data_IF_720401167821
#
_entry.id   IF_720401167821
#
_cell.length_a   1.000
_cell.length_b   1.000
_cell.length_c   1.000
_cell.angle_alpha   90.00
_cell.angle_beta   90.00
_cell.angle_gamma   90.00
#
_symmetry.space_group_name_H-M   'P 1'
#
loop_
_entity.id
_entity.type
_entity.pdbx_description
1 polymer ?
#
# COMPACT_ATOMS: atom_id res chain seq x y z
N UNK A 1 20.32 40.58 4.98
CA UNK A 1 18.90 39.29 5.11
C UNK A 1 19.87 38.09 5.08
N UNK A 2 19.75 37.31 6.17
CA UNK A 2 20.07 36.37 6.35
C UNK A 2 19.77 35.13 5.61
N UNK A 3 20.13 33.71 4.95
CA UNK A 3 19.64 33.34 4.13
C UNK A 3 18.98 32.37 4.71
N UNK A 4 19.02 32.09 6.61
CA UNK A 4 17.72 31.54 6.87
C UNK A 4 16.71 32.16 7.29
N UNK A 5 16.57 32.99 7.04
CA UNK A 5 15.68 34.45 7.18
C UNK A 5 14.51 34.52 5.93
N UNK A 6 15.47 34.35 5.10
CA UNK A 6 14.73 34.17 3.60
C UNK A 6 14.07 32.84 3.24
N UNK A 7 15.16 31.55 4.12
CA UNK A 7 14.28 30.36 3.38
C UNK A 7 12.84 30.23 4.75
N UNK A 8 13.13 31.08 6.10
CA UNK A 8 11.54 31.17 6.24
C UNK A 8 10.52 31.65 5.66
N UNK A 9 10.54 33.22 5.30
CA UNK A 9 9.96 33.60 4.45
C UNK A 9 8.83 33.05 3.46
N UNK A 10 10.17 32.39 2.80
CA UNK A 10 9.63 31.28 1.76
C UNK A 10 8.61 30.05 2.13
N UNK A 11 9.20 29.72 3.35
CA UNK A 11 8.30 28.46 3.95
C UNK A 11 6.97 28.92 4.13
N UNK A 12 7.01 29.83 5.15
CA UNK A 12 5.72 30.50 5.15
C UNK A 12 4.43 30.31 4.27
N UNK A 13 5.28 31.31 2.90
CA UNK A 13 4.58 31.55 1.79
C UNK A 13 3.94 30.24 0.97
N UNK A 14 4.95 28.94 1.33
CA UNK A 14 4.94 27.75 0.76
C UNK A 14 3.94 27.05 1.48
N UNK A 15 3.80 26.81 2.58
CA UNK A 15 3.58 26.16 3.91
C UNK A 15 3.38 26.67 5.21
N UNK A 16 2.01 27.14 5.88
CA UNK A 16 2.17 27.94 6.56
C UNK A 16 2.13 27.01 8.16
N UNK A 17 1.65 25.43 7.90
CA UNK A 17 1.97 24.48 8.47
C UNK A 17 3.53 23.85 8.92
N UNK A 18 4.50 23.86 7.64
CA UNK A 18 5.58 23.43 7.91
C UNK A 18 6.43 24.48 8.43
N UNK A 19 6.12 25.98 8.49
CA UNK A 19 6.66 26.86 9.31
C UNK A 19 6.50 26.83 10.79
N UNK A 20 5.23 26.31 10.55
CA UNK A 20 5.22 26.34 12.50
C UNK A 20 5.50 25.15 13.02
N UNK A 21 5.65 23.84 12.54
CA UNK A 21 6.45 22.77 13.10
C UNK A 21 7.60 22.69 13.32
N UNK A 22 8.37 23.21 12.62
CA UNK A 22 9.67 23.99 12.97
C UNK A 22 10.07 24.90 13.98
N UNK A 23 9.08 25.63 14.50
CA UNK A 23 8.97 26.98 15.45
C UNK A 23 8.70 26.17 16.92
N UNK A 24 7.43 25.18 16.69
CA UNK A 24 7.33 24.43 17.99
C UNK A 24 7.81 23.46 18.22
N UNK A 25 8.51 22.46 17.26
CA UNK A 25 9.41 21.19 17.22
C UNK A 25 10.50 21.22 17.20
N UNK A 26 11.27 21.77 17.97
CA UNK A 26 12.55 21.86 17.50
C UNK A 26 13.62 21.00 17.74
N UNK A 27 13.01 19.78 17.75
CA UNK A 27 13.19 18.34 17.16
C UNK A 27 12.55 18.04 16.00
N UNK A 28 12.72 18.00 14.99
CA UNK A 28 11.64 17.44 13.45
C UNK A 28 11.74 15.90 13.47
N UNK A 29 13.07 15.58 14.41
CA UNK A 29 13.34 14.25 13.91
C UNK A 29 13.19 13.42 15.19
N UNK A 30 12.47 14.19 16.40
CA UNK A 30 12.19 12.70 17.39
C UNK A 30 10.72 12.42 17.41
N UNK A 31 10.64 11.26 17.49
CA UNK A 31 9.52 10.42 16.86
C UNK A 31 8.98 10.25 18.45
N UNK A 32 7.58 10.49 18.80
CA UNK A 32 6.70 10.55 19.83
C UNK A 32 7.76 9.23 21.13
N UNK A 33 7.15 8.93 22.54
CA UNK A 33 7.52 8.14 23.01
C UNK A 33 6.39 7.05 22.83
N UNK A 34 7.18 5.95 22.70
CA UNK A 34 6.09 4.67 22.43
C UNK A 34 6.11 4.30 20.88
N UNK A 35 5.99 5.32 19.85
CA UNK A 35 6.34 5.15 18.61
C UNK A 35 6.59 3.42 17.90
N UNK A 36 7.98 3.15 18.19
CA UNK A 36 8.34 2.08 17.87
C UNK A 36 8.09 0.59 18.85
N UNK A 37 7.43 1.01 20.10
CA UNK A 37 6.98 -0.02 20.75
C UNK A 37 6.51 -0.92 20.39
N UNK A 38 7.28 -1.90 20.36
CA UNK A 38 6.89 -3.59 20.20
C UNK A 38 6.87 -3.64 18.59
N UNK A 39 7.26 -2.92 18.12
CA UNK A 39 8.08 -3.19 16.40
C UNK A 39 9.30 -4.37 16.31
N UNK A 40 10.39 -4.22 17.42
CA UNK A 40 11.42 -5.46 16.68
C UNK A 40 10.91 -6.80 17.35
N UNK A 41 9.58 -6.91 18.19
CA UNK A 41 9.14 -7.90 18.41
C UNK A 41 8.24 -8.70 17.15
N UNK A 42 7.80 -7.66 16.62
CA UNK A 42 6.80 -7.66 15.19
C UNK A 42 7.21 -8.00 14.18
N UNK A 43 8.32 -7.37 13.70
CA UNK A 43 9.33 -7.83 13.14
C UNK A 43 9.85 -9.63 12.92
N UNK A 44 10.57 -9.63 14.22
CA UNK A 44 10.97 -10.89 14.53
C UNK A 44 9.96 -12.28 14.40
N UNK A 45 8.44 -11.83 14.81
CA UNK A 45 7.49 -12.72 14.99
C UNK A 45 7.37 -13.35 13.30
N UNK A 46 6.97 -12.02 12.26
CA UNK A 46 7.10 -12.22 10.96
C UNK A 46 8.31 -13.04 10.33
N UNK A 47 9.37 -13.01 10.44
CA UNK A 47 10.53 -13.36 10.08
C UNK A 47 10.44 -14.96 10.31
N UNK A 48 10.12 -15.23 11.90
CA UNK A 48 9.90 -16.52 12.30
C UNK A 48 8.64 -17.26 11.72
N UNK A 49 7.63 -16.36 11.19
CA UNK A 49 6.83 -17.19 10.60
C UNK A 49 6.80 -17.17 9.19
N UNK A 50 7.83 -17.15 8.54
CA UNK A 50 8.72 -17.58 7.51
C UNK A 50 9.14 -18.42 7.11
N UNK A 51 10.49 -18.06 8.31
CA UNK A 51 11.47 -19.61 8.32
C UNK A 51 10.40 -20.77 8.52
N UNK A 52 9.34 -20.49 9.43
CA UNK A 52 8.37 -21.99 9.54
C UNK A 52 7.50 -22.04 8.11
N UNK A 53 7.49 -21.42 7.37
CA UNK A 53 6.75 -22.09 5.99
C UNK A 53 7.71 -22.62 5.00
N UNK A 54 8.96 -22.34 5.32
CA UNK A 54 10.31 -22.97 4.16
C UNK A 54 10.32 -24.30 5.05
N UNK A 55 10.44 -24.53 6.51
CA UNK A 55 10.27 -25.49 6.60
C UNK A 55 9.43 -26.90 6.97
N UNK A 56 8.17 -26.77 6.37
CA UNK A 56 7.09 -27.38 6.54
C UNK A 56 7.22 -28.22 4.80
N UNK A 57 8.38 -27.82 4.10
CA UNK A 57 8.65 -29.10 3.09
C UNK A 57 8.76 -30.46 3.31
N UNK A 58 8.50 -31.25 4.36
CA UNK A 58 8.59 -32.23 4.76
C UNK A 58 7.68 -33.17 4.50
N UNK A 59 7.77 -34.43 4.08
CA UNK A 59 6.46 -35.11 3.79
C UNK A 59 5.49 -35.04 4.74
N UNK A 60 4.14 -34.64 4.64
CA UNK A 60 3.04 -34.24 4.97
C UNK A 60 2.87 -35.93 5.61
N UNK A 61 2.72 -36.59 6.72
CA UNK A 61 2.20 -37.07 7.58
C UNK A 61 0.79 -36.96 7.17
N UNK A 62 -0.28 -37.32 6.66
CA UNK A 62 -1.33 -37.00 6.39
C UNK A 62 -2.30 -38.11 7.16
N UNK A 63 -2.43 -37.65 8.57
CA UNK A 63 -3.47 -38.54 9.53
C UNK A 63 -4.78 -38.54 8.51
N UNK A 64 -5.43 -39.30 8.13
CA UNK A 64 -6.83 -38.88 7.36
C UNK A 64 -7.61 -39.44 8.55
N UNK A 65 -8.28 -37.63 8.76
CA UNK A 65 -9.00 -37.33 9.68
C UNK A 65 -10.44 -37.89 8.85
N UNK A 66 -10.97 -38.66 9.22
CA UNK A 66 -12.04 -39.75 8.67
C UNK A 66 -13.28 -38.84 9.18
N UNK A 67 -13.49 -37.63 8.83
CA UNK A 67 -14.70 -36.81 9.15
C UNK A 67 -15.37 -36.01 8.14
N UNK A 68 -15.31 -36.57 6.79
CA UNK A 68 -16.36 -35.77 5.70
C UNK A 68 -17.68 -35.30 6.02
N UNK A 69 -17.74 -34.38 5.16
CA UNK A 69 -19.10 -33.39 5.18
C UNK A 69 -20.48 -34.47 5.72
N UNK A 70 -20.45 -36.14 4.80
CA UNK A 70 -21.59 -36.70 5.43
C UNK A 70 -21.67 -36.93 6.83
N UNK A 71 -20.79 -37.42 7.90
CA UNK A 71 -20.54 -37.16 9.01
C UNK A 71 -21.76 -36.35 10.05
N UNK A 72 -21.29 -34.64 9.29
CA UNK A 72 -21.81 -33.70 10.01
C UNK A 72 -23.45 -33.58 9.51
N UNK A 73 -23.60 -34.69 8.10
CA UNK A 73 -24.99 -34.57 7.82
C UNK A 73 -26.00 -35.28 8.48
N UNK A 74 -25.54 -36.36 8.90
CA UNK A 74 -25.67 -37.70 9.52
C UNK A 74 -26.96 -36.97 10.84
N UNK A 75 -26.07 -36.36 11.79
CA UNK A 75 -26.29 -35.39 12.78
C UNK A 75 -27.17 -34.69 12.48
N UNK A 76 -27.50 -34.60 11.32
CA UNK A 76 -28.67 -32.86 11.13
C UNK A 76 -29.92 -34.06 10.89
N UNK A 77 -30.23 -35.32 10.47
CA UNK A 77 -31.57 -36.04 10.09
C UNK A 77 -32.16 -36.55 11.19
N UNK A 78 -31.60 -36.56 12.55
CA UNK A 78 -31.86 -37.20 13.63
C UNK A 78 -33.43 -36.18 13.84
N UNK A 79 -34.56 -37.21 14.12
CA UNK A 79 -35.70 -36.90 14.47
C UNK A 79 -36.14 -36.26 15.66
N UNK A 80 -35.25 -35.79 16.60
CA UNK A 80 -35.55 -35.11 17.88
C UNK A 80 -35.44 -33.08 18.21
N UNK A 81 -35.25 -33.67 16.85
CA UNK A 81 -34.84 -31.34 17.00
C UNK A 81 -35.70 -30.66 15.34
N UNK A 82 -36.68 -31.52 15.02
CA UNK A 82 -37.27 -30.92 13.57
C UNK A 82 -37.97 -29.49 13.99
N UNK A 83 -38.12 -29.63 15.29
CA UNK A 83 -38.99 -28.18 15.64
C UNK A 83 -38.11 -26.76 15.98
N UNK A 84 -37.12 -27.35 16.39
CA UNK A 84 -36.26 -25.72 16.45
C UNK A 84 -35.41 -25.62 15.07
N UNK A 85 -35.10 -26.29 13.82
CA UNK A 85 -34.54 -26.11 12.74
C UNK A 85 -35.89 -25.36 12.45
N UNK A 86 -36.87 -25.60 12.52
CA UNK A 86 -38.07 -25.21 11.49
C UNK A 86 -37.99 -23.63 11.58
N UNK A 87 -38.06 -23.59 13.40
CA UNK A 87 -38.13 -22.17 14.28
C UNK A 87 -36.86 -21.27 13.50
N UNK A 88 -35.79 -21.82 13.22
CA UNK A 88 -34.75 -20.95 13.08
C UNK A 88 -34.82 -20.60 11.75
N UNK A 89 -35.39 -21.61 10.75
CA UNK A 89 -35.43 -21.17 9.24
C UNK A 89 -36.31 -19.72 9.24
N UNK A 90 -37.54 -19.84 10.10
CA UNK A 90 -38.50 -18.93 9.73
C UNK A 90 -37.75 -17.82 10.44
N UNK A 91 -37.18 -17.68 11.17
CA UNK A 91 -35.79 -16.33 11.87
C UNK A 91 -35.17 -15.88 11.11
N UNK A 92 -34.53 -16.81 9.94
CA UNK A 92 -33.33 -16.50 9.35
C UNK A 92 -34.22 -15.89 8.30
N UNK A 93 -35.43 -16.38 7.42
CA UNK A 93 -36.37 -15.78 6.34
C UNK A 93 -36.92 -14.81 6.86
N UNK A 94 -38.01 -14.46 7.94
CA UNK A 94 -38.30 -13.56 8.50
C UNK A 94 -37.03 -12.02 8.31
N UNK A 95 -36.06 -12.62 9.02
CA UNK A 95 -35.21 -11.85 9.41
C UNK A 95 -34.07 -11.34 8.39
N UNK A 96 -34.15 -11.84 6.94
CA UNK A 96 -33.46 -11.16 5.69
C UNK A 96 -34.57 -10.53 5.15
N UNK A 97 -36.00 -10.97 5.62
CA UNK A 97 -37.38 -10.16 5.10
C UNK A 97 -36.88 -8.65 5.57
N UNK A 98 -36.67 -8.35 6.45
CA UNK A 98 -36.88 -7.41 7.45
C UNK A 98 -35.29 -6.28 7.17
N UNK A 99 -34.46 -7.27 6.97
CA UNK A 99 -33.00 -6.68 6.90
C UNK A 99 -33.06 -6.00 5.31
N UNK A 100 -33.97 -6.80 4.24
CA UNK A 100 -34.00 -6.08 3.13
C UNK A 100 -34.58 -4.85 2.69
N UNK A 101 -35.91 -4.77 3.71
CA UNK A 101 -36.39 -4.08 4.19
C UNK A 101 -35.76 -2.64 4.73
N UNK A 102 -35.29 -2.89 5.84
CA UNK A 102 -34.58 -1.94 6.57
C UNK A 102 -33.31 -1.63 6.07
N UNK A 103 -33.05 -1.22 5.31
CA UNK A 103 -31.80 -0.33 4.84
C UNK A 103 -30.15 -0.95 4.68
N UNK A 104 -29.80 -0.37 3.71
CA UNK A 104 -28.24 0.14 3.82
C UNK A 104 -27.29 -1.28 4.00
N UNK A 105 -26.68 -1.29 2.93
CA UNK A 105 -25.71 -2.42 2.91
C UNK A 105 -24.66 -2.02 4.14
N UNK A 106 -24.25 -3.37 5.06
CA UNK A 106 -23.38 -2.92 5.67
C UNK A 106 -21.98 -3.27 5.36
N UNK A 107 -20.89 -1.84 5.41
CA UNK A 107 -19.80 -1.72 6.09
C UNK A 107 -18.65 -2.34 5.03
N UNK A 108 -18.73 -1.63 3.85
CA UNK A 108 -17.45 -1.15 3.34
C UNK A 108 -17.45 0.28 2.42
N UNK A 109 -16.35 1.12 2.71
CA UNK A 109 -16.68 2.43 2.01
C UNK A 109 -16.31 2.46 0.63
N UNK A 110 -17.08 2.20 -0.43
CA UNK A 110 -17.87 2.24 -1.67
C UNK A 110 -16.82 3.45 -1.81
N UNK A 111 -16.25 4.07 -1.13
CA UNK A 111 -15.42 4.98 -1.64
C UNK A 111 -14.13 4.56 -2.61
N UNK A 112 -12.82 3.54 -2.56
CA UNK A 112 -12.97 2.90 -3.54
C UNK A 112 -13.41 2.46 -4.44
N UNK A 113 -14.16 2.00 -4.67
CA UNK A 113 -14.96 1.21 -5.75
C UNK A 113 -15.63 2.31 -6.79
N UNK A 114 -15.77 3.76 -6.22
CA UNK A 114 -16.14 4.79 -7.03
C UNK A 114 -15.03 4.84 -8.40
N UNK A 115 -13.57 5.03 -7.93
CA UNK A 115 -12.31 5.20 -8.95
C UNK A 115 -12.73 4.03 -9.81
N UNK A 116 -12.03 4.46 -11.08
CA UNK A 116 -11.67 3.53 -12.17
C UNK A 116 -10.31 3.00 -11.82
N UNK A 117 -9.93 1.57 -12.54
CA UNK A 117 -8.83 1.41 -12.92
C UNK A 117 -8.38 2.31 -13.45
N UNK A 118 -8.47 2.61 -14.54
CA UNK A 118 -7.90 4.07 -15.24
C UNK A 118 -7.27 5.17 -14.55
N UNK A 119 -8.40 5.96 -13.88
CA UNK A 119 -8.22 7.10 -13.22
C UNK A 119 -7.04 6.55 -11.69
N UNK A 120 -7.10 5.58 -11.48
CA UNK A 120 -6.10 5.13 -10.19
C UNK A 120 -4.96 4.85 -10.65
N UNK A 121 -4.75 4.27 -11.90
CA UNK A 121 -3.26 4.73 -12.68
C UNK A 121 -2.90 5.52 -13.23
N UNK A 122 -4.04 6.44 -13.80
CA UNK A 122 -3.27 8.15 -14.14
C UNK A 122 -3.03 9.04 -12.90
N UNK A 123 -3.90 8.37 -11.85
CA UNK A 123 -3.09 9.38 -10.57
C UNK A 123 -1.69 9.10 -9.95
N UNK A 124 -1.51 7.63 -10.33
CA UNK A 124 0.03 7.44 -9.99
C UNK A 124 0.65 7.57 -10.45
N UNK A 125 0.30 7.91 -12.24
CA UNK A 125 1.22 8.34 -13.17
C UNK A 125 1.79 9.53 -12.42
N UNK A 126 0.49 10.88 -12.66
CA UNK A 126 0.42 12.50 -12.03
C UNK A 126 1.53 12.55 -10.95
N UNK A 127 1.37 11.51 -9.65
CA UNK A 127 2.58 11.23 -8.63
C UNK A 127 3.38 10.15 -8.42
N UNK A 128 4.11 9.59 -9.93
CA UNK A 128 5.13 8.76 -9.30
C UNK A 128 6.25 9.42 -8.41
N UNK A 129 6.15 10.89 -7.92
CA UNK A 129 7.02 10.80 -7.28
C UNK A 129 6.84 10.01 -5.95
N UNK A 130 5.53 9.82 -5.76
CA UNK A 130 5.17 9.59 -4.05
C UNK A 130 4.84 8.06 -3.74
N UNK A 131 5.07 7.50 -5.18
CA UNK A 131 4.88 6.15 -5.19
C UNK A 131 6.45 4.99 -5.26
N UNK A 132 6.88 3.90 -5.20
CA UNK A 132 7.82 3.33 -4.77
C UNK A 132 7.76 2.65 -6.25
N UNK A 133 8.83 2.39 -6.83
CA UNK A 133 8.59 1.40 -8.34
C UNK A 133 8.81 -0.19 -8.03
N UNK A 134 8.41 -0.97 -6.40
CA UNK A 134 8.08 -2.01 -6.26
C UNK A 134 6.03 -1.89 -6.70
N UNK A 135 5.69 -0.75 -6.30
CA UNK A 135 4.22 -0.48 -6.16
C UNK A 135 3.83 -0.40 -7.21
N UNK A 136 4.88 0.24 -7.99
CA UNK A 136 3.85 0.62 -9.92
C UNK A 136 4.10 -0.44 -11.06
N UNK A 137 5.23 -1.46 -10.47
CA UNK A 137 5.23 -2.73 -10.88
C UNK A 137 4.05 -3.57 -10.59
N UNK A 138 3.24 -3.70 -9.30
CA UNK A 138 2.48 -4.66 -8.94
C UNK A 138 0.94 -3.59 -9.30
N UNK A 139 1.07 -2.55 -9.46
CA UNK A 139 0.08 -1.68 -10.24
C UNK A 139 -0.37 -1.63 -12.11
N UNK A 140 0.99 -2.25 -12.74
CA UNK A 140 1.03 -2.50 -13.76
C UNK A 140 1.17 -1.11 -14.17
N UNK A 141 1.51 -0.02 -14.00
CA UNK A 141 1.75 1.47 -14.11
C UNK A 141 2.90 1.44 -15.13
N UNK A 142 4.03 0.43 -15.11
CA UNK A 142 5.03 0.51 -15.31
C UNK A 142 5.70 -1.04 -15.15
N UNK A 143 6.32 -1.30 -16.79
CA UNK A 143 6.18 -2.91 -17.03
C UNK A 143 7.70 -3.21 -16.60
N UNK A 144 8.39 -4.89 -16.15
CA UNK A 144 9.28 -5.02 -16.15
C UNK A 144 10.18 -4.82 -17.24
N UNK A 145 9.92 -4.74 -18.20
CA UNK A 145 10.25 -4.45 -19.49
C UNK A 145 11.18 -3.07 -19.54
N UNK A 146 9.95 -1.76 -19.02
CA UNK A 146 10.46 -0.58 -19.11
C UNK A 146 11.15 -0.13 -18.33
N UNK A 147 11.89 -0.95 -16.88
CA UNK A 147 12.64 -0.92 -15.68
C UNK A 147 14.26 -1.33 -16.42
N UNK A 148 14.14 -2.46 -17.51
CA UNK A 148 15.13 -3.37 -17.89
C UNK A 148 15.78 -2.17 -19.01
N UNK A 149 14.81 -1.32 -19.77
CA UNK A 149 15.64 -0.68 -20.60
C UNK A 149 15.71 0.73 -20.21
N UNK A 150 15.96 0.86 -18.89
CA UNK A 150 16.76 1.90 -18.01
C UNK A 150 18.28 1.31 -17.81
N UNK A 151 19.06 1.48 -19.00
CA UNK A 151 20.27 0.66 -19.51
C UNK A 151 21.06 1.43 -18.24
N UNK A 152 21.64 0.61 -17.19
CA UNK A 152 22.59 0.84 -16.77
C UNK A 152 23.55 1.38 -17.29
N UNK A 153 23.30 3.06 -17.01
CA UNK A 153 24.07 4.00 -17.13
C UNK A 153 25.79 3.70 -17.66
N UNK A 154 26.04 3.48 -18.84
CA UNK A 154 28.05 3.97 -18.63
C UNK A 154 28.53 4.33 -17.53
N UNK A 155 29.11 3.46 -16.83
CA UNK A 155 30.21 4.67 -15.14
C UNK A 155 31.00 5.57 -16.57
N UNK A 156 30.56 6.62 -16.88
CA UNK A 156 31.13 7.62 -17.90
C UNK A 156 31.85 8.22 -16.35
N UNK A 157 33.12 8.19 -16.20
CA UNK A 157 33.68 8.44 -15.36
C UNK A 157 33.41 10.38 -15.41
N UNK A 158 33.59 10.85 -14.01
CA UNK A 158 33.52 12.31 -13.66
C UNK A 158 34.05 13.49 -15.06
N UNK A 159 34.99 12.97 -15.27
CA UNK A 159 35.51 13.37 -16.65
C UNK A 159 35.15 13.51 -17.94
N UNK A 160 33.90 12.02 -18.24
CA UNK A 160 33.53 11.76 -19.07
C UNK A 160 32.26 12.58 -19.03
N UNK A 161 31.53 12.58 -17.99
CA UNK A 161 30.30 13.21 -17.63
C UNK A 161 30.31 14.80 -17.74
N UNK A 162 31.43 15.42 -17.41
CA UNK A 162 31.73 17.06 -17.85
C UNK A 162 31.59 17.20 -19.04
N UNK A 163 32.28 16.70 -19.92
CA UNK A 163 32.22 17.17 -21.32
C UNK A 163 30.64 16.79 -21.72
N UNK A 164 30.21 15.57 -21.58
CA UNK A 164 28.48 15.21 -22.10
C UNK A 164 27.91 16.27 -21.55
N UNK A 165 27.83 16.68 -20.58
CA UNK A 165 27.29 18.06 -20.43
C UNK A 165 27.13 19.10 -20.34
N UNK A 166 28.61 19.64 -21.17
CA UNK A 166 29.08 20.66 -21.69
C UNK A 166 28.56 20.62 -23.38
N UNK A 167 28.77 19.65 -24.03
CA UNK A 167 28.23 19.48 -25.46
C UNK A 167 26.36 19.40 -25.49
N UNK A 168 25.80 18.67 -24.48
CA UNK A 168 24.34 18.83 -24.43
C UNK A 168 23.87 20.35 -23.76
N UNK A 169 24.75 21.18 -23.12
CA UNK A 169 24.69 22.53 -22.76
C UNK A 169 24.68 23.00 -23.91
N UNK A 170 25.18 23.30 -25.05
CA UNK A 170 25.90 24.08 -26.05
C UNK A 170 24.78 23.68 -27.24
N UNK A 171 24.32 22.16 -27.25
CA UNK A 171 23.10 21.84 -28.13
C UNK A 171 21.76 22.83 -27.88
N UNK A 172 21.69 22.74 -26.36
CA UNK A 172 20.40 23.98 -25.77
C UNK A 172 20.41 25.07 -25.44
N UNK A 173 19.43 26.30 -26.05
CA UNK A 173 18.98 26.73 -26.44
C UNK A 173 19.49 27.95 -25.29
N UNK A 174 19.75 28.78 -24.65
CA UNK A 174 19.63 29.57 -23.79
C UNK A 174 18.16 29.99 -23.16
N UNK A 175 17.15 29.98 -24.34
CA UNK A 175 15.79 29.98 -24.01
C UNK A 175 15.05 28.91 -23.38
N UNK A 176 15.79 27.81 -23.92
CA UNK A 176 15.45 26.30 -23.12
C UNK A 176 16.02 26.28 -21.92
N UNK A 177 16.77 26.68 -21.71
CA UNK A 177 17.47 26.38 -20.20
C UNK A 177 16.51 27.62 -18.95
N UNK A 178 16.06 28.38 -19.90
CA UNK A 178 15.51 29.49 -18.72
C UNK A 178 13.65 28.54 -18.50
N UNK A 179 13.83 27.74 -19.13
CA UNK A 179 12.11 27.13 -18.76
C UNK A 179 12.51 26.08 -18.31
N UNK A 180 13.28 25.61 -17.80
CA UNK A 180 13.96 24.38 -16.92
C UNK A 180 14.08 24.55 -15.53
N UNK A 181 14.26 26.18 -15.05
CA UNK A 181 14.53 26.32 -14.12
C UNK A 181 13.23 27.42 -13.42
#
# INVERSE_FOLDING_TARGET
>A
MNEKDKIREELEGLSPLLSKIKEESGHPFRTPEGYFQGLPDDVLRRIRAEEGLVRRSGPAQLKERDGGIGAWLQWLLMPRQAAGLALALLLAVGGAYLFRTQGGAPGAPDALAGISEEEAKEYVSENIGEFGLELMLEASVVSAEDISEIEMLPEIGQEDLDIYLEDLIEDLSLEELEELL
#
